data_IF_221764492898
#
_entry.id   IF_221764492898
#
_cell.length_a   1.000
_cell.length_b   1.000
_cell.length_c   1.000
_cell.angle_alpha   90.00
_cell.angle_beta   90.00
_cell.angle_gamma   90.00
#
_symmetry.space_group_name_H-M   'P 1'
#
loop_
_entity.id
_entity.type
_entity.pdbx_description
1 polymer ?
#
# COMPACT_ATOMS: atom_id res chain seq x y z
N UNK A 1 -36.48 23.34 12.79
CA UNK A 1 -36.43 22.18 13.96
C UNK A 1 -35.41 21.03 13.02
N UNK A 2 -33.70 21.32 12.50
CA UNK A 2 -33.77 20.51 11.61
C UNK A 2 -32.78 19.83 11.54
N UNK A 3 -32.42 18.31 11.46
CA UNK A 3 -32.00 17.16 11.61
C UNK A 3 -30.62 17.98 11.72
N UNK A 4 -30.07 18.07 12.89
CA UNK A 4 -28.76 18.06 13.48
C UNK A 4 -27.94 16.20 13.55
N UNK A 5 -28.86 15.37 13.21
CA UNK A 5 -28.29 13.96 12.89
C UNK A 5 -27.23 14.27 11.58
N UNK A 6 -26.13 14.86 12.22
CA UNK A 6 -24.88 14.69 10.80
C UNK A 6 -24.41 13.59 10.64
N UNK A 7 -24.80 13.03 9.47
CA UNK A 7 -24.65 11.86 9.05
C UNK A 7 -23.20 11.25 9.17
N UNK A 8 -22.54 10.53 10.17
CA UNK A 8 -21.74 9.98 10.48
C UNK A 8 -21.41 9.08 9.22
N UNK A 9 -20.61 9.43 8.53
CA UNK A 9 -20.07 8.66 7.40
C UNK A 9 -19.51 7.70 7.57
N UNK A 10 -20.47 6.12 7.34
CA UNK A 10 -19.82 5.00 7.81
C UNK A 10 -18.39 4.78 7.58
N UNK A 11 -17.74 5.10 8.47
CA UNK A 11 -16.25 4.65 8.68
C UNK A 11 -16.43 3.03 9.37
N UNK A 12 -15.55 2.51 7.93
CA UNK A 12 -15.48 1.08 8.01
C UNK A 12 -13.98 0.99 8.96
N UNK A 13 -14.23 0.42 10.39
CA UNK A 13 -13.51 0.00 10.83
C UNK A 13 -12.05 -1.39 10.47
N UNK A 14 -12.83 -1.83 9.71
CA UNK A 14 -12.73 -3.58 9.40
C UNK A 14 -11.43 -2.79 8.58
N UNK A 15 -11.60 -1.78 7.56
CA UNK A 15 -10.45 -1.09 6.47
C UNK A 15 -9.25 -0.91 6.94
N UNK A 16 -9.16 -0.21 8.30
CA UNK A 16 -8.24 0.27 9.34
C UNK A 16 -7.85 -1.05 9.53
N UNK A 17 -8.02 -2.20 9.98
CA UNK A 17 -7.43 -3.37 10.27
C UNK A 17 -6.65 -4.03 8.96
N UNK A 18 -7.78 -4.17 8.33
CA UNK A 18 -6.47 -4.09 6.91
C UNK A 18 -5.65 -3.70 6.87
N UNK A 19 -5.34 -2.38 7.14
CA UNK A 19 -3.98 -1.63 6.73
C UNK A 19 -3.22 -1.60 7.98
N UNK A 20 -3.33 -2.46 9.26
CA UNK A 20 -2.43 -2.80 10.29
C UNK A 20 -2.24 -4.14 10.26
N UNK A 21 -2.70 -5.20 9.53
CA UNK A 21 -2.38 -6.42 9.33
C UNK A 21 -1.38 -6.01 7.86
N UNK A 22 -1.65 -5.44 6.86
CA UNK A 22 -0.85 -5.23 5.76
C UNK A 22 0.37 -4.98 6.40
N UNK A 23 0.65 -3.39 6.89
CA UNK A 23 2.01 -2.98 7.63
C UNK A 23 3.07 -4.26 8.69
N UNK A 24 1.78 -4.50 9.55
CA UNK A 24 2.52 -5.83 10.54
C UNK A 24 3.27 -7.08 9.24
N UNK A 25 2.41 -7.56 8.42
CA UNK A 25 2.92 -8.69 7.61
C UNK A 25 4.35 -7.82 7.07
N UNK A 26 4.07 -6.60 5.97
CA UNK A 26 5.68 -6.41 5.77
C UNK A 26 6.52 -5.96 6.75
N UNK A 27 6.45 -5.25 8.09
CA UNK A 27 6.68 -4.71 9.23
C UNK A 27 8.20 -6.53 9.49
N UNK A 28 7.30 -7.82 9.94
CA UNK A 28 7.64 -8.89 9.99
C UNK A 28 8.57 -9.32 9.08
N UNK A 29 8.10 -9.45 7.62
CA UNK A 29 8.90 -9.67 6.75
C UNK A 29 10.28 -9.13 6.70
N UNK A 30 10.57 -7.69 6.85
CA UNK A 30 11.91 -6.56 7.06
C UNK A 30 12.53 -7.13 8.37
N UNK A 31 11.88 -7.15 9.27
CA UNK A 31 12.67 -7.61 10.46
C UNK A 31 13.02 -9.15 10.42
N UNK A 32 12.72 -10.04 9.82
CA UNK A 32 13.40 -11.21 9.53
C UNK A 32 14.44 -11.11 8.75
N UNK A 33 14.01 -10.50 7.38
CA UNK A 33 15.10 -10.13 6.54
C UNK A 33 16.21 -9.95 6.52
N UNK A 34 16.23 -8.08 7.93
CA UNK A 34 17.31 -7.83 8.25
C UNK A 34 18.70 -8.90 9.67
N UNK A 35 17.91 -9.64 10.02
CA UNK A 35 18.32 -11.06 10.85
C UNK A 35 18.57 -11.69 9.79
N UNK A 36 18.73 -12.07 8.66
CA UNK A 36 19.09 -13.29 7.92
C UNK A 36 18.06 -14.46 8.18
N UNK A 37 16.87 -14.56 8.84
CA UNK A 37 15.46 -15.01 9.09
C UNK A 37 14.69 -15.03 8.12
N UNK A 38 14.62 -14.32 6.58
CA UNK A 38 13.47 -14.22 5.81
C UNK A 38 12.77 -15.90 5.81
N UNK A 39 13.80 -16.71 5.51
CA UNK A 39 12.69 -18.06 5.65
C UNK A 39 11.65 -18.62 6.43
N UNK A 40 11.86 -17.86 7.49
CA UNK A 40 10.47 -17.81 8.60
C UNK A 40 9.17 -17.12 8.04
N UNK A 41 9.23 -15.94 6.65
CA UNK A 41 8.59 -15.74 6.50
C UNK A 41 7.53 -16.24 5.27
N UNK A 42 8.07 -17.37 4.37
CA UNK A 42 8.17 -18.14 4.07
C UNK A 42 6.88 -19.11 3.81
N UNK A 43 5.16 -19.16 3.42
CA UNK A 43 4.22 -20.05 3.54
C UNK A 43 3.97 -20.91 2.16
N UNK A 44 5.02 -21.41 1.97
CA UNK A 44 5.10 -21.98 0.54
C UNK A 44 5.62 -21.41 -0.31
N UNK A 45 4.91 -20.83 -1.73
CA UNK A 45 5.51 -19.80 -2.38
C UNK A 45 5.09 -18.35 -1.81
N UNK A 46 4.02 -18.27 -1.03
CA UNK A 46 3.87 -17.41 -0.52
C UNK A 46 4.85 -16.05 0.64
N UNK A 47 5.24 -14.65 0.10
CA UNK A 47 6.01 -14.25 1.24
C UNK A 47 4.94 -13.22 2.04
N UNK A 48 5.05 -12.90 3.38
CA UNK A 48 4.03 -12.57 4.38
C UNK A 48 4.03 -10.88 3.87
N UNK A 49 4.96 -10.31 3.79
CA UNK A 49 5.19 -8.55 3.31
C UNK A 49 5.27 -8.62 1.94
N UNK A 50 5.16 -9.59 0.65
CA UNK A 50 4.48 -9.57 -0.37
C UNK A 50 3.08 -9.22 -0.12
N UNK A 51 2.04 -10.16 0.81
CA UNK A 51 1.02 -10.46 0.79
C UNK A 51 0.42 -9.36 1.49
N UNK A 52 1.37 -8.56 2.46
CA UNK A 52 0.16 -6.89 3.04
C UNK A 52 0.76 -5.88 1.74
N UNK A 53 1.65 -6.13 0.81
CA UNK A 53 1.92 -5.08 -0.44
C UNK A 53 0.11 -5.82 -1.02
N UNK A 54 0.18 -6.57 -1.49
CA UNK A 54 -1.06 -7.25 -2.09
C UNK A 54 -2.51 -6.61 -1.79
N UNK A 55 -2.53 -6.84 -0.09
CA UNK A 55 -3.30 -6.28 0.54
C UNK A 55 -3.47 -4.72 0.47
N UNK A 56 -2.38 -3.70 0.71
CA UNK A 56 -2.81 -2.59 0.40
C UNK A 56 -2.83 -2.44 -1.24
N UNK A 57 -2.59 -3.32 -2.09
CA UNK A 57 -3.45 -2.80 -3.49
C UNK A 57 -4.36 -3.00 -3.68
N UNK A 58 -5.19 -3.77 -3.18
CA UNK A 58 -6.44 -4.40 -2.93
C UNK A 58 -7.41 -3.30 -2.35
N UNK A 59 -6.73 -3.05 -0.65
CA UNK A 59 -7.55 -1.48 -0.14
C UNK A 59 -7.78 -0.59 -1.25
N UNK A 60 -6.70 0.32 -2.11
CA UNK A 60 -6.07 1.18 -2.69
C UNK A 60 -6.93 0.94 -4.05
N UNK A 61 -7.14 -0.37 -4.67
CA UNK A 61 -8.22 0.11 -6.00
C UNK A 61 -9.15 0.10 -5.64
N UNK A 62 -9.79 -1.16 -4.70
CA UNK A 62 -11.11 -0.46 -3.89
C UNK A 62 -11.75 0.74 -3.60
N UNK A 63 -10.75 1.59 -3.04
CA UNK A 63 -10.97 2.77 -2.24
C UNK A 63 -10.79 4.29 -3.86
N UNK A 64 -9.74 3.68 -4.48
CA UNK A 64 -9.77 4.43 -5.72
C UNK A 64 -11.13 4.44 -6.74
N UNK A 65 -11.69 3.30 -6.92
CA UNK A 65 -12.47 3.02 -8.10
C UNK A 65 -14.13 3.47 -7.43
N UNK A 66 -14.27 3.63 -5.91
CA UNK A 66 -15.25 4.33 -5.24
C UNK A 66 -15.36 5.78 -4.90
N UNK A 67 -14.11 6.42 -5.25
CA UNK A 67 -14.27 8.27 -4.92
C UNK A 67 -14.82 8.44 -6.21
N UNK A 68 -15.82 9.88 -5.54
CA UNK A 68 -16.69 10.20 -6.65
C UNK A 68 -15.99 11.42 -7.36
N UNK A 69 -14.89 11.94 -6.71
CA UNK A 69 -14.47 12.52 -7.38
C UNK A 69 -13.75 12.87 -9.32
N UNK A 70 -14.20 13.66 -9.53
CA UNK A 70 -13.39 14.27 -10.95
C UNK A 70 -12.02 13.54 -10.66
N UNK A 71 -11.66 13.06 -11.72
CA UNK A 71 -9.76 12.12 -12.34
C UNK A 71 -9.19 13.07 -11.60
N UNK A 72 -8.67 14.32 -11.87
CA UNK A 72 -7.62 15.27 -11.64
C UNK A 72 -7.60 15.80 -10.37
N UNK A 73 -8.72 16.07 -9.72
CA UNK A 73 -9.52 16.32 -8.26
C UNK A 73 -8.72 15.16 -7.14
N UNK A 74 -9.29 14.14 -8.20
CA UNK A 74 -8.97 12.51 -7.29
C UNK A 74 -7.42 12.73 -7.18
N UNK A 75 -6.73 12.30 -8.03
CA UNK A 75 -5.35 12.48 -8.73
C UNK A 75 -4.55 13.41 -7.86
N UNK A 76 -4.59 14.44 -8.27
CA UNK A 76 -4.25 15.71 -7.17
C UNK A 76 -3.77 15.09 -5.60
N UNK A 77 -4.91 15.47 -5.18
CA UNK A 77 -5.28 14.93 -3.74
C UNK A 77 -4.66 13.57 -3.19
N UNK A 78 -4.18 12.71 -3.81
CA UNK A 78 -3.25 11.29 -3.79
C UNK A 78 -1.59 11.53 -3.67
N UNK A 79 -1.27 12.42 -4.80
CA UNK A 79 -0.67 13.07 -4.31
C UNK A 79 -0.08 13.42 -3.87
N UNK A 80 -0.64 14.57 -3.52
CA UNK A 80 -0.44 15.71 -2.14
C UNK A 80 -0.18 15.24 -0.71
N UNK A 81 -1.00 13.83 -0.52
CA UNK A 81 -0.84 12.72 0.82
C UNK A 81 0.57 11.83 0.52
N UNK A 82 0.93 11.66 -0.35
CA UNK A 82 2.11 10.48 -0.52
C UNK A 82 3.17 11.51 -0.34
N UNK A 83 3.42 12.53 -1.39
CA UNK A 83 4.82 12.71 -2.07
C UNK A 83 5.16 13.97 -0.50
N UNK A 84 4.39 14.31 -0.19
CA UNK A 84 5.24 15.27 1.28
C UNK A 84 6.01 14.47 2.05
N UNK A 85 5.29 13.02 2.79
CA UNK A 85 6.01 12.79 3.79
C UNK A 85 7.50 11.94 2.81
N UNK A 86 6.79 11.47 1.37
CA UNK A 86 7.90 10.46 0.72
C UNK A 86 9.44 11.36 0.63
N UNK A 87 9.22 12.96 -0.03
CA UNK A 87 10.23 13.35 -0.10
C UNK A 87 10.73 13.42 1.16
N UNK A 88 10.60 13.90 2.53
CA UNK A 88 11.05 14.17 3.62
C UNK A 88 12.01 12.73 3.81
N UNK A 89 11.55 12.05 3.58
CA UNK A 89 12.19 10.31 4.27
C UNK A 89 13.26 10.19 2.79
N UNK A 90 12.97 10.70 1.59
CA UNK A 90 13.80 10.22 0.43
C UNK A 90 15.18 10.96 0.83
N UNK A 91 14.73 12.55 1.04
CA UNK A 91 15.78 13.17 1.24
C UNK A 91 16.83 12.90 2.39
N UNK A 92 16.57 12.06 3.27
CA UNK A 92 17.20 11.74 4.80
C UNK A 92 17.42 10.50 3.64
N UNK A 93 16.99 9.28 3.48
CA UNK A 93 18.10 8.17 3.22
C UNK A 93 19.31 8.26 2.21
N UNK A 94 19.23 9.61 0.61
CA UNK A 94 20.54 9.97 0.41
C UNK A 94 21.22 10.48 1.61
N UNK A 95 20.92 11.15 2.29
CA UNK A 95 21.94 12.15 3.12
C UNK A 95 22.78 10.91 4.15
N UNK A 96 21.81 9.83 4.69
CA UNK A 96 21.79 8.85 5.76
C UNK A 96 22.97 7.65 4.38
N UNK A 97 22.71 7.69 3.52
CA UNK A 97 23.48 6.33 2.16
C UNK A 97 24.70 7.40 2.21
N UNK A 98 25.03 8.59 1.90
CA UNK A 98 26.05 9.39 1.56
C UNK A 98 26.78 9.50 2.98
N UNK A 99 26.29 9.97 3.86
CA UNK A 99 27.23 10.08 5.13
C UNK A 99 27.85 8.65 5.57
N UNK A 100 27.29 7.85 5.52
CA UNK A 100 27.75 6.43 6.02
C UNK A 100 29.08 5.49 4.68
N UNK A 101 28.82 5.97 3.77
CA UNK A 101 29.04 5.71 2.55
C UNK A 101 28.51 4.17 1.94
N UNK A 102 27.44 3.72 1.82
CA UNK A 102 26.66 2.87 2.44
C UNK A 102 26.76 2.31 0.52
N UNK A 103 26.09 3.09 -0.06
CA UNK A 103 26.11 2.74 -1.30
C UNK A 103 26.21 4.16 -2.46
N UNK A 104 26.88 3.89 -3.56
CA UNK A 104 27.33 5.19 -4.69
C UNK A 104 25.91 5.32 -5.08
N UNK A 105 25.61 6.36 -5.27
CA UNK A 105 24.25 7.02 -6.41
C UNK A 105 24.69 8.44 -7.17
N UNK A 106 23.92 7.93 -8.67
CA UNK A 106 24.10 8.79 -9.33
C UNK A 106 22.83 10.24 -9.28
N UNK A 107 23.23 11.64 -10.06
CA UNK A 107 22.30 12.41 -9.86
C UNK A 107 20.69 12.12 -10.30
N UNK A 108 20.87 11.48 -11.76
CA UNK A 108 19.30 10.45 -12.24
C UNK A 108 19.26 9.81 -11.50
N UNK A 109 19.84 8.99 -10.54
CA UNK A 109 19.11 7.99 -9.13
C UNK A 109 18.45 8.71 -8.23
N UNK A 110 18.93 9.57 -8.13
CA UNK A 110 18.35 11.00 -7.14
C UNK A 110 17.18 11.57 -7.49
N UNK A 111 17.06 12.00 -9.10
CA UNK A 111 16.11 12.73 -9.24
C UNK A 111 14.75 11.67 -9.69
N UNK A 112 15.04 10.03 -10.25
CA UNK A 112 14.21 9.56 -10.84
C UNK A 112 13.61 9.03 -8.98
N UNK A 113 14.42 8.43 -8.13
CA UNK A 113 13.86 7.97 -6.63
C UNK A 113 12.90 9.80 -6.31
N UNK A 114 13.35 10.45 -6.44
CA UNK A 114 12.59 11.94 -5.56
C UNK A 114 11.33 11.88 -6.25
N UNK A 115 10.81 11.81 -7.79
CA UNK A 115 9.92 11.33 -8.29
C UNK A 115 8.92 10.18 -8.55
N UNK A 116 9.55 9.59 -8.02
CA UNK A 116 8.85 8.43 -7.36
C UNK A 116 8.44 7.16 -8.78
N UNK A 117 9.63 7.52 -9.47
CA UNK A 117 9.87 6.83 -10.94
C UNK A 117 10.90 5.59 -10.68
N UNK A 118 11.70 5.48 -9.81
CA UNK A 118 12.73 4.92 -9.13
C UNK A 118 12.96 3.53 -9.38
N UNK A 119 12.10 2.60 -9.05
CA UNK A 119 11.78 1.30 -10.12
C UNK A 119 11.97 0.90 -11.42
N UNK A 120 11.36 2.02 -12.24
CA UNK A 120 10.99 1.81 -13.86
C UNK A 120 12.16 2.10 -14.32
N UNK A 121 13.50 2.66 -13.41
CA UNK A 121 14.55 3.36 -13.99
C UNK A 121 15.72 2.58 -13.76
N UNK A 122 15.80 1.89 -12.28
CA UNK A 122 17.00 1.24 -11.90
C UNK A 122 16.84 -0.53 -11.04
N UNK A 123 15.33 -0.18 -11.79
CA UNK A 123 15.19 -1.87 -11.13
C UNK A 123 15.27 -2.14 -9.44
N UNK A 124 15.99 -2.75 -8.64
CA UNK A 124 16.09 -3.05 -7.55
C UNK A 124 17.34 -2.27 -7.01
N UNK A 125 18.10 -1.41 -7.50
CA UNK A 125 19.14 -0.89 -7.25
C UNK A 125 18.77 0.47 -6.55
N UNK A 126 17.77 0.39 -5.64
CA UNK A 126 17.37 1.56 -5.01
C UNK A 126 18.33 1.84 -3.60
N UNK A 127 17.94 3.39 -3.20
CA UNK A 127 18.69 3.91 -2.52
C UNK A 127 18.09 3.45 -0.80
N UNK A 128 16.88 3.80 -1.23
CA UNK A 128 15.68 3.24 -0.22
C UNK A 128 14.52 1.82 -0.89
N UNK A 129 14.86 0.53 -0.53
CA UNK A 129 14.14 -0.26 -1.23
C UNK A 129 12.70 0.19 -1.15
N UNK A 130 12.18 0.36 -0.07
CA UNK A 130 10.29 0.53 0.46
C UNK A 130 10.05 1.72 -1.15
N UNK A 131 10.90 2.67 -1.47
CA UNK A 131 11.12 3.39 -2.79
C UNK A 131 9.84 2.74 -3.51
N UNK A 132 10.27 1.26 -4.05
CA UNK A 132 9.70 0.71 -5.39
C UNK A 132 8.20 0.41 -4.99
N UNK A 133 7.54 1.06 -3.97
CA UNK A 133 6.57 0.66 -3.67
C UNK A 133 5.59 1.98 -4.24
N UNK A 134 6.36 2.91 -4.08
CA UNK A 134 5.37 4.20 -5.13
C UNK A 134 5.85 4.21 -6.04
N UNK A 135 6.86 3.68 -7.33
CA UNK A 135 6.49 3.68 -8.26
C UNK A 135 5.44 2.85 -8.94
N UNK A 136 4.79 1.55 -7.95
CA UNK A 136 4.38 0.43 -8.23
C UNK A 136 2.63 1.42 -7.64
N UNK A 137 2.61 2.34 -6.87
CA UNK A 137 1.70 3.24 -6.44
C UNK A 137 1.43 3.88 -7.87
N UNK A 138 2.35 4.59 -8.12
CA UNK A 138 1.80 5.83 -9.19
C UNK A 138 1.53 4.87 -11.06
N UNK A 139 2.41 3.81 -10.75
CA UNK A 139 1.37 2.65 -12.05
C UNK A 139 -0.48 2.63 -11.82
N UNK A 140 -0.26 2.52 -10.48
CA UNK A 140 -1.72 1.98 -10.28
C UNK A 140 -2.51 2.96 -10.56
N UNK A 141 -2.34 4.33 -10.04
CA UNK A 141 -2.85 5.89 -10.00
C UNK A 141 -3.22 5.96 -11.29
N UNK A 142 -2.17 5.89 -11.93
CA UNK A 142 -2.35 6.09 -13.59
C UNK A 142 -3.16 5.47 -14.10
N UNK A 143 -3.61 4.74 -14.06
CA UNK A 143 -4.68 3.08 -14.31
C UNK A 143 -5.74 3.67 -14.09
N UNK A 144 -6.11 4.23 -12.73
CA UNK A 144 -7.36 5.04 -11.99
C UNK A 144 -7.58 5.91 -13.02
N UNK A 145 -6.68 7.08 -13.07
CA UNK A 145 -6.77 8.00 -13.58
C UNK A 145 -7.21 8.47 -14.87
N UNK A 146 -6.76 7.19 -15.86
CA UNK A 146 -7.51 7.15 -17.22
C UNK A 146 -8.42 6.35 -17.07
N UNK A 147 -8.96 5.32 -16.57
CA UNK A 147 -10.11 5.02 -15.82
C UNK A 147 -11.34 5.32 -15.52
N UNK A 148 -11.27 6.87 -15.04
CA UNK A 148 -12.05 7.76 -14.30
C UNK A 148 -12.48 8.77 -16.01
N UNK A 149 -10.97 9.26 -16.31
CA UNK A 149 -11.09 10.34 -17.73
C UNK A 149 -11.99 9.34 -18.61
N UNK A 150 -11.44 8.37 -19.01
CA UNK A 150 -12.77 7.81 -20.61
C UNK A 150 -14.38 7.54 -20.18
N UNK A 151 -14.54 7.36 -18.38
CA UNK A 151 -15.54 6.69 -18.50
C UNK A 151 -15.93 5.19 -18.18
N UNK A 152 -15.33 4.43 -18.54
CA UNK A 152 -15.11 2.99 -18.86
C UNK A 152 -14.08 2.45 -17.68
N UNK A 153 -14.28 2.82 -16.45
CA UNK A 153 -13.35 2.48 -15.47
C UNK A 153 -13.57 0.65 -15.64
N UNK A 154 -14.31 0.16 -15.37
CA UNK A 154 -14.22 -1.54 -15.27
C UNK A 154 -13.66 -2.32 -16.44
N UNK A 155 -13.69 -1.92 -17.77
CA UNK A 155 -12.67 -2.20 -18.61
C UNK A 155 -11.47 -2.07 -18.95
N UNK A 156 -10.72 -0.80 -17.98
CA UNK A 156 -9.62 -0.23 -18.09
C UNK A 156 -8.91 -1.30 -16.70
N UNK A 157 -9.92 -1.40 -16.11
CA UNK A 157 -9.11 -2.47 -14.70
C UNK A 157 -9.06 -3.72 -15.15
N UNK A 158 -9.92 -4.31 -16.01
CA UNK A 158 -10.03 -5.36 -16.49
C UNK A 158 -8.85 -5.74 -17.60
N UNK A 159 -8.56 -4.35 -18.35
CA UNK A 159 -7.66 -4.63 -19.51
C UNK A 159 -6.42 -4.75 -18.76
N UNK A 160 -6.30 -4.00 -17.61
CA UNK A 160 -4.95 -3.91 -16.75
C UNK A 160 -4.59 -5.21 -16.33
N UNK A 161 -5.54 -5.45 -15.47
CA UNK A 161 -5.72 -6.91 -14.56
C UNK A 161 -4.86 -8.18 -15.63
N UNK A 162 -5.59 -7.80 -17.30
CA UNK A 162 -4.94 -8.96 -18.46
C UNK A 162 -3.78 -8.42 -18.83
N UNK A 163 -3.35 -7.56 -18.88
CA UNK A 163 -1.93 -7.19 -19.27
C UNK A 163 -1.01 -7.39 -18.12
N UNK A 164 -1.42 -7.36 -16.92
CA UNK A 164 -0.64 -7.42 -16.09
C UNK A 164 -0.43 -9.41 -15.43
N UNK A 165 -1.71 -9.82 -15.55
CA UNK A 165 -1.52 -11.31 -15.59
C UNK A 165 -0.94 -12.15 -16.65
N UNK A 166 -1.26 -11.81 -18.29
CA UNK A 166 -0.46 -12.34 -19.35
C UNK A 166 1.41 -11.93 -18.97
N UNK A 167 1.93 -10.88 -18.07
CA UNK A 167 2.81 -10.67 -17.95
C UNK A 167 3.66 -11.65 -16.79
N UNK A 168 2.58 -11.53 -15.80
CA UNK A 168 2.89 -12.90 -15.01
C UNK A 168 2.76 -14.39 -15.17
N UNK A 169 2.46 -14.50 -16.17
CA UNK A 169 2.05 -16.25 -16.64
C UNK A 169 3.46 -15.97 -17.43
N UNK A 170 3.35 -15.14 -18.18
CA UNK A 170 4.85 -15.04 -18.82
C UNK A 170 6.07 -15.36 -17.91
N UNK A 171 6.30 -14.76 -16.78
CA UNK A 171 7.13 -14.51 -15.95
C UNK A 171 8.04 -13.30 -16.43
N UNK A 172 7.81 -12.54 -17.29
CA UNK A 172 8.45 -11.37 -17.77
C UNK A 172 8.11 -10.15 -16.06
N UNK A 173 7.48 -10.35 -15.75
CA UNK A 173 7.54 -9.34 -14.83
C UNK A 173 6.32 -9.89 -13.54
N UNK A 174 7.32 -9.95 -12.15
CA UNK A 174 6.23 -10.81 -11.19
C UNK A 174 6.56 -9.77 -10.10
N UNK A 175 7.00 -8.56 -10.05
CA UNK A 175 7.24 -7.54 -8.41
C UNK A 175 6.28 -6.96 -9.17
N UNK A 176 5.67 -6.27 -10.14
CA UNK A 176 4.56 -5.51 -10.57
C UNK A 176 3.28 -6.24 -10.61
N UNK A 177 3.24 -6.85 -11.17
CA UNK A 177 2.51 -7.08 -12.05
C UNK A 177 1.28 -8.04 -11.31
N UNK A 178 2.09 -8.68 -9.93
CA UNK A 178 0.75 -9.50 -9.01
C UNK A 178 0.39 -8.51 -8.56
N UNK A 179 0.88 -7.31 -8.09
CA UNK A 179 0.49 -5.95 -6.88
C UNK A 179 -0.50 -5.44 -8.11
N UNK A 180 -0.44 -5.37 -9.28
CA UNK A 180 -1.62 -4.62 -10.46
C UNK A 180 -2.51 -4.95 -10.63
N UNK A 181 -2.85 -6.44 -10.93
CA UNK A 181 -3.74 -7.72 -10.91
C UNK A 181 -4.94 -7.44 -9.51
N UNK A 182 -4.09 -7.43 -8.51
CA UNK A 182 -4.75 -7.14 -7.20
C UNK A 182 -5.65 -5.71 -7.02
N UNK A 183 -4.57 -5.08 -7.26
CA UNK A 183 -5.42 -3.52 -7.28
C UNK A 183 -6.80 -3.66 -7.95
N UNK A 184 -6.50 -3.92 -9.62
CA UNK A 184 -7.76 -3.70 -10.51
C UNK A 184 -8.48 -4.61 -10.02
N UNK A 185 -8.45 -5.89 -9.78
CA UNK A 185 -9.33 -6.65 -9.42
C UNK A 185 -10.39 -6.18 -8.58
N UNK A 186 -9.71 -5.31 -7.35
CA UNK A 186 -10.24 -4.84 -5.92
C UNK A 186 -11.16 -3.56 -6.70
N UNK A 187 -10.99 -2.99 -7.79
CA UNK A 187 -11.34 -1.58 -8.31
C UNK A 187 -12.38 -2.36 -9.18
N UNK A 188 -12.44 -3.54 -9.55
CA UNK A 188 -13.73 -3.54 -10.37
C UNK A 188 -14.66 -4.07 -9.68
N UNK A 189 -14.13 -4.70 -7.91
CA UNK A 189 -15.24 -5.30 -6.96
C UNK A 189 -15.36 -3.86 -6.05
N UNK A 190 -15.11 -2.95 -6.06
CA UNK A 190 -15.18 -1.48 -5.49
C UNK A 190 -16.36 -0.75 -7.12
N UNK A 191 -16.72 -1.37 -8.01
CA UNK A 191 -17.84 -0.73 -8.80
C UNK A 191 -18.87 -1.45 -9.24
N UNK A 192 -19.08 -3.07 -8.42
CA UNK A 192 -19.84 -3.94 -8.48
C UNK A 192 -21.02 -4.14 -7.40
N UNK A 193 -20.66 -2.90 -6.40
CA UNK A 193 -22.00 -2.49 -5.81
C UNK A 193 -22.24 -3.70 -4.63
N UNK A 194 -23.62 -4.05 -4.28
CA UNK A 194 -23.98 -4.61 -3.31
C UNK A 194 -23.94 -6.51 -3.69
N UNK A 195 -23.62 -6.64 -4.58
CA UNK A 195 -23.45 -7.90 -4.79
C UNK A 195 -21.67 -8.72 -4.94
N UNK A 196 -21.24 -7.98 -3.81
CA UNK A 196 -19.71 -7.88 -3.75
C UNK A 196 -19.26 -9.22 -3.44
N UNK A 197 -19.84 -9.91 -2.28
CA UNK A 197 -19.60 -11.25 -1.84
C UNK A 197 -19.19 -11.80 -2.97
N UNK A 198 -20.56 -12.57 -3.40
CA UNK A 198 -20.90 -13.24 -4.81
C UNK A 198 -19.93 -13.14 -5.61
N UNK A 199 -19.66 -12.14 -6.00
CA UNK A 199 -18.68 -11.73 -7.44
C UNK A 199 -17.29 -11.82 -7.19
N UNK A 200 -17.16 -11.13 -6.10
CA UNK A 200 -15.55 -11.69 -5.66
C UNK A 200 -15.23 -12.80 -5.43
N UNK A 201 -15.83 -13.77 -4.36
CA UNK A 201 -16.03 -15.58 -5.02
C UNK A 201 -15.66 -15.76 -6.28
N UNK A 202 -16.47 -15.59 -7.07
CA UNK A 202 -15.49 -16.06 -8.50
C UNK A 202 -13.87 -15.57 -8.91
N UNK A 203 -14.61 -13.80 -8.65
CA UNK A 203 -12.75 -13.57 -8.92
C UNK A 203 -11.83 -14.24 -7.70
N UNK A 204 -11.95 -14.73 -7.01
CA UNK A 204 -11.16 -15.24 -6.06
C UNK A 204 -10.72 -16.69 -6.53
N UNK A 205 -11.63 -17.17 -6.76
CA UNK A 205 -11.44 -18.66 -7.35
C UNK A 205 -10.68 -19.09 -8.70
N UNK A 206 -11.06 -17.58 -9.47
CA UNK A 206 -10.16 -17.42 -10.93
C UNK A 206 -8.76 -17.17 -10.76
N UNK A 207 -9.05 -16.76 -9.30
CA UNK A 207 -7.10 -16.09 -9.28
C UNK A 207 -6.45 -17.83 -8.75
N UNK A 208 -7.39 -18.28 -7.80
CA UNK A 208 -6.46 -19.65 -7.32
C UNK A 208 -6.45 -20.31 -8.67
N UNK A 209 -7.31 -20.99 -9.75
CA UNK A 209 -7.03 -21.25 -10.48
C UNK A 209 -5.91 -20.86 -11.47
N UNK A 210 -5.37 -19.87 -11.84
CA UNK A 210 -4.53 -19.71 -12.62
C UNK A 210 -3.29 -19.95 -11.50
N UNK A 211 -3.39 -19.66 -10.22
CA UNK A 211 -1.88 -20.49 -9.86
C UNK A 211 -1.13 -21.73 -10.22
N UNK A 212 -2.02 -22.54 -10.78
CA UNK A 212 -1.29 -23.34 -12.11
C UNK A 212 -0.28 -23.03 -12.86
N UNK A 213 -0.37 -21.57 -13.35
CA UNK A 213 0.48 -20.78 -14.12
C UNK A 213 1.62 -20.47 -13.57
N UNK A 214 1.23 -19.75 -12.21
CA UNK A 214 2.20 -19.06 -11.54
C UNK A 214 1.37 -18.83 -10.21
N UNK A 215 2.36 -19.52 -8.92
CA UNK A 215 1.98 -19.21 -7.69
C UNK A 215 1.36 -17.97 -7.32
N UNK A 216 1.79 -16.91 -7.66
CA UNK A 216 2.42 -15.13 -7.62
C UNK A 216 0.65 -14.98 -7.50
N UNK A 217 0.12 -15.78 -8.28
CA UNK A 217 -1.87 -15.14 -8.39
C UNK A 217 -2.62 -15.36 -6.94
N UNK A 218 -1.46 -16.21 -6.06
CA UNK A 218 -2.78 -16.31 -4.50
C UNK A 218 -2.69 -15.26 -4.14
N UNK A 219 -1.22 -14.16 -3.94
CA UNK A 219 -1.42 -12.49 -3.81
C UNK A 219 -2.61 -12.14 -3.78
N UNK A 220 -3.01 -11.97 -4.85
CA UNK A 220 -4.53 -11.25 -4.99
C UNK A 220 -5.96 -12.15 -4.70
N UNK A 221 -5.76 -13.56 -4.88
CA UNK A 221 -6.49 -14.23 -4.08
C UNK A 221 -6.81 -13.94 -2.70
N UNK A 222 -5.67 -14.31 -1.59
CA UNK A 222 -5.55 -13.82 -0.40
C UNK A 222 -5.98 -12.58 0.10
N UNK A 223 -6.03 -11.70 -1.02
CA UNK A 223 -6.35 -10.28 -0.57
C UNK A 223 -7.39 -9.48 -0.95
N UNK A 224 -8.05 -10.19 -1.82
CA UNK A 224 -9.68 -10.50 -2.25
C UNK A 224 -10.24 -11.19 -1.49
N UNK A 225 -10.10 -12.27 -0.89
CA UNK A 225 -10.91 -12.92 0.02
C UNK A 225 -11.08 -11.71 1.50
N UNK A 226 -9.57 -12.00 2.18
CA UNK A 226 -9.44 -10.61 3.34
C UNK A 226 -10.38 -8.96 2.68
N UNK A 227 -10.40 -8.45 1.66
CA UNK A 227 -11.20 -7.67 1.61
C UNK A 227 -12.36 -7.79 1.68
N UNK A 228 -12.95 -9.28 1.35
CA UNK A 228 -14.26 -9.32 1.21
C UNK A 228 -14.81 -9.88 2.92
N UNK A 229 -14.12 -10.54 3.29
CA UNK A 229 -13.95 -10.95 4.90
C UNK A 229 -14.35 -9.20 5.35
N UNK A 230 -13.48 -8.24 5.80
CA UNK A 230 -13.64 -6.97 6.13
C UNK A 230 -14.47 -6.08 5.94
N UNK A 231 -15.64 -6.45 4.53
CA UNK A 231 -16.29 -5.47 4.01
C UNK A 231 -17.68 -6.38 4.41
N UNK A 232 -17.85 -7.27 5.13
CA UNK A 232 -18.64 -8.18 5.39
C UNK A 232 -18.70 -8.22 7.06
N UNK A 233 -17.75 -7.61 7.65
CA UNK A 233 -17.66 -7.37 8.92
C UNK A 233 -17.21 -6.11 8.96
N UNK A 234 -18.10 -4.55 9.06
CA UNK A 234 -17.97 -3.41 8.98
C UNK A 234 -17.45 -3.04 10.42
N UNK A 235 -17.92 -3.50 11.72
CA UNK A 235 -18.05 -2.70 12.80
C UNK A 235 -16.25 -3.81 13.77
N UNK A 236 -15.68 -4.29 12.57
CA UNK A 236 -14.81 -5.28 13.56
C UNK A 236 -13.45 -4.15 13.80
N UNK A 237 -13.11 -3.50 15.08
CA UNK A 237 -12.20 -2.97 14.98
C UNK A 237 -11.63 -3.85 16.19
N UNK A 238 -10.13 -3.36 16.06
CA UNK A 238 -9.55 -3.15 17.58
C UNK A 238 -9.13 -2.00 18.63
N UNK A 239 -9.19 -1.60 19.36
CA UNK A 239 -9.08 -0.47 20.39
C UNK A 239 -7.47 0.03 19.76
N UNK A 240 -7.64 1.51 19.59
CA UNK A 240 -6.85 1.99 18.75
C UNK A 240 -6.31 2.13 17.52
N UNK A 241 -7.00 0.65 17.19
CA UNK A 241 -6.84 0.38 15.74
C UNK A 241 -7.07 1.64 14.42
N UNK A 242 -8.32 2.73 14.59
CA UNK A 242 -8.38 3.37 13.87
C UNK A 242 -7.21 4.59 13.84
N UNK A 243 -6.68 4.77 15.13
CA UNK A 243 -5.44 6.01 15.71
C UNK A 243 -4.40 5.45 14.73
N UNK A 244 -3.87 4.31 14.97
CA UNK A 244 -3.12 3.36 14.32
C UNK A 244 -2.90 3.36 12.63
N UNK A 245 -4.17 2.86 12.73
CA UNK A 245 -4.22 3.08 10.65
C UNK A 245 -4.10 4.63 9.64
N UNK A 246 -3.86 5.33 11.09
CA UNK A 246 -3.67 7.28 10.64
C UNK A 246 -2.44 7.22 10.03
N UNK A 247 -1.44 6.30 10.81
CA UNK A 247 -0.08 6.30 10.89
C UNK A 247 0.46 5.44 9.88
N UNK A 248 -0.34 4.66 9.54
CA UNK A 248 0.17 3.36 8.42
C UNK A 248 1.21 3.62 7.61
N UNK A 249 0.78 4.60 6.64
CA UNK A 249 1.56 5.02 5.57
C UNK A 249 3.12 5.79 5.96
N UNK A 250 3.53 6.69 7.15
CA UNK A 250 3.99 7.41 7.62
C UNK A 250 5.13 6.61 8.50
N UNK A 251 4.74 5.21 8.95
CA UNK A 251 5.64 4.41 9.19
C UNK A 251 5.98 3.40 8.00
N UNK A 252 5.00 2.91 7.52
CA UNK A 252 5.55 2.22 6.07
C UNK A 252 6.56 2.82 5.00
N UNK A 253 6.47 3.99 5.38
CA UNK A 253 8.34 4.59 4.61
C UNK A 253 9.53 4.39 5.37
N UNK A 254 8.99 4.50 6.56
CA UNK A 254 10.32 4.78 7.82
C UNK A 254 10.87 3.01 8.27
N UNK A 255 10.09 2.02 8.70
CA UNK A 255 10.28 0.91 8.92
C UNK A 255 11.76 0.45 8.75
N UNK A 256 11.85 0.12 7.10
CA UNK A 256 12.88 -1.00 6.50
C UNK A 256 14.03 0.27 6.99
N UNK A 257 14.14 1.87 6.89
CA UNK A 257 15.69 2.47 7.73
C UNK A 257 16.08 2.51 9.04
N UNK A 258 15.37 2.45 9.70
CA UNK A 258 14.96 2.39 11.10
C UNK A 258 15.52 0.72 11.47
N UNK A 259 14.83 -0.25 10.73
CA UNK A 259 14.88 -1.67 11.17
C UNK A 259 16.64 -2.01 10.72
N UNK A 260 17.27 -1.49 9.64
CA UNK A 260 18.63 -1.75 8.71
C UNK A 260 19.84 -1.00 9.85
N UNK A 261 19.36 0.12 10.21
CA UNK A 261 20.31 1.31 10.88
C UNK A 261 20.43 0.67 12.42
N UNK A 262 18.96 0.03 13.14
CA UNK A 262 19.00 -0.81 14.43
C UNK A 262 19.96 -2.20 14.44
N UNK A 263 19.67 -2.89 13.39
CA UNK A 263 20.61 -3.97 13.14
C UNK A 263 22.45 -3.42 12.99
N UNK A 264 22.51 -2.41 12.13
CA UNK A 264 23.85 -1.92 12.23
C UNK A 264 24.70 -1.49 13.67
N UNK A 265 23.75 -0.70 14.17
CA UNK A 265 24.03 -0.72 15.69
C UNK A 265 23.95 -1.54 16.59
N UNK A 266 23.17 -2.52 16.74
CA UNK A 266 23.61 -3.82 17.51
C UNK A 266 23.41 -5.50 17.18
N UNK A 267 23.98 -5.43 15.94
CA UNK A 267 24.38 -6.47 15.50
C UNK A 267 24.52 -7.66 15.95
N UNK A 268 24.72 -7.65 17.82
CA UNK A 268 25.02 -9.25 18.72
C UNK A 268 24.02 -9.13 19.06
N UNK A 269 22.31 -8.36 18.60
CA UNK A 269 21.23 -8.51 19.72
C UNK A 269 20.12 -8.01 18.95
N UNK A 270 20.23 -9.21 17.78
CA UNK A 270 19.19 -9.29 16.89
C UNK A 270 17.85 -9.03 16.94
N UNK A 271 17.56 -9.54 18.58
CA UNK A 271 15.78 -9.09 18.55
C UNK A 271 15.89 -7.86 19.32
N UNK A 272 16.67 -7.57 20.33
CA UNK A 272 16.83 -5.92 20.69
C UNK A 272 16.56 -4.78 19.75
N UNK A 273 17.67 -4.86 18.34
CA UNK A 273 17.70 -4.09 17.51
C UNK A 273 16.23 -4.01 16.70
N UNK A 274 15.97 -5.40 16.50
CA UNK A 274 14.65 -5.17 15.65
C UNK A 274 13.13 -4.31 16.53
N UNK A 275 13.60 -5.07 17.90
CA UNK A 275 12.49 -4.20 18.96
C UNK A 275 12.70 -2.85 19.13
N UNK A 276 14.01 -1.89 18.84
CA UNK A 276 14.75 -0.79 19.25
C UNK A 276 13.95 -0.31 17.17
N UNK A 277 14.45 -0.99 16.37
CA UNK A 277 14.12 -0.30 14.76
C UNK A 277 12.63 -0.41 14.71
N UNK A 278 11.82 -1.16 15.01
CA UNK A 278 9.92 -1.10 15.21
C UNK A 278 9.86 0.21 15.74
N UNK A 279 10.20 0.19 17.56
CA UNK A 279 9.98 1.59 18.09
C UNK A 279 10.51 3.03 18.06
N UNK A 280 11.74 3.29 16.98
CA UNK A 280 11.89 4.12 16.37
C UNK A 280 11.57 4.50 14.89
N UNK A 281 10.99 3.43 14.54
CA UNK A 281 9.88 3.94 13.29
C UNK A 281 8.71 4.07 13.73
N UNK A 282 8.01 3.67 14.56
CA UNK A 282 7.04 4.45 14.98
C UNK A 282 6.68 6.05 15.96
N UNK A 283 7.76 6.23 16.42
CA UNK A 283 8.05 7.51 16.92
C UNK A 283 8.59 8.42 15.83
N UNK A 284 9.41 7.67 14.82
CA UNK A 284 9.79 8.80 13.41
C UNK A 284 8.48 9.03 12.70
N UNK A 285 7.44 7.68 12.44
CA UNK A 285 5.90 7.94 11.77
C UNK A 285 5.10 8.98 12.69
N UNK A 286 5.37 9.09 13.54
CA UNK A 286 4.51 10.17 14.73
C UNK A 286 4.77 11.65 14.46
N UNK A 287 6.36 11.37 14.29
CA UNK A 287 7.04 12.86 14.50
C UNK A 287 7.00 13.05 12.92
N UNK A 288 6.59 12.80 11.80
CA UNK A 288 6.95 12.81 10.69
C UNK A 288 5.48 13.24 10.34
N UNK A 289 4.45 12.74 10.50
CA UNK A 289 2.89 13.21 11.03
C UNK A 289 2.88 14.57 11.32
N UNK A 290 3.19 14.83 12.41
CA UNK A 290 3.32 16.09 13.61
C UNK A 290 4.04 17.59 12.57
N UNK A 291 5.22 16.74 11.90
CA UNK A 291 5.85 18.14 10.85
C UNK A 291 4.92 18.52 9.53
N UNK A 292 4.44 17.56 9.06
CA UNK A 292 3.02 17.81 8.43
C UNK A 292 2.26 18.22 8.11
N UNK A 293 1.62 18.20 9.46
CA UNK A 293 0.37 19.20 9.89
C UNK A 293 0.54 19.88 9.80
N UNK A 294 1.93 20.39 10.46
CA UNK A 294 2.22 22.00 10.57
C UNK A 294 2.91 22.88 9.38
N UNK A 295 3.23 21.75 8.63
CA UNK A 295 3.81 22.60 7.02
C UNK A 295 2.62 22.80 5.87
N UNK A 296 2.06 21.29 5.83
CA UNK A 296 0.74 21.53 5.19
C UNK A 296 -0.79 21.74 6.13
N UNK A 297 -1.11 23.20 6.28
CA UNK A 297 -2.25 23.05 7.16
C UNK A 297 -3.47 22.65 6.45
N UNK A 298 -3.26 22.47 5.38
CA UNK A 298 -4.40 21.89 4.56
C UNK A 298 -4.56 20.29 4.79
N UNK A 299 -3.42 19.88 5.19
CA UNK A 299 -3.50 18.32 5.39
C UNK A 299 -4.62 17.87 7.00
N UNK A 300 -4.92 19.16 7.72
CA UNK A 300 -5.32 18.75 8.75
C UNK A 300 -7.04 18.96 8.54
N UNK A 301 -8.05 18.95 7.80
CA UNK A 301 -8.87 18.77 7.02
C UNK A 301 -9.34 17.92 6.50
N UNK A 302 -7.93 16.38 5.82
CA UNK A 302 -8.24 15.06 5.38
C UNK A 302 -8.85 14.43 6.58
N UNK A 303 -9.53 14.13 7.52
CA UNK A 303 -10.71 13.61 8.03
C UNK A 303 -10.54 12.38 7.35
N UNK A 304 -10.42 11.03 8.21
CA UNK A 304 -10.17 9.85 7.68
C UNK A 304 -11.27 9.39 6.79
N UNK A 305 -10.78 9.61 5.35
CA UNK A 305 -12.07 9.12 4.30
C UNK A 305 -13.58 8.86 4.40
N UNK A 306 -14.22 9.75 4.66
CA UNK A 306 -15.51 9.87 4.91
C UNK A 306 -16.51 8.56 3.63
N UNK A 307 -16.47 7.14 4.11
CA UNK A 307 -17.04 6.64 3.10
C UNK A 307 -18.67 7.41 2.42
N UNK A 308 -19.26 7.28 1.49
CA UNK A 308 -20.17 8.17 1.16
C UNK A 308 -21.39 7.33 1.77
N UNK A 309 -22.54 7.87 1.63
CA UNK A 309 -23.63 7.68 2.32
C UNK A 309 -24.17 6.44 1.33
N UNK A 310 -24.81 5.95 2.12
CA UNK A 310 -25.42 4.54 1.16
C UNK A 310 -26.21 4.93 -0.35
N UNK A 311 -26.02 4.06 -0.91
CA UNK A 311 -26.98 4.13 -2.19
C UNK A 311 -28.34 3.97 -1.46
N UNK A 312 -28.95 4.95 -2.14
CA UNK A 312 -30.52 5.16 -1.32
C UNK A 312 -31.57 3.95 -2.34
N UNK A 313 -32.26 3.15 -1.64
CA UNK A 313 -32.50 2.13 -2.07
C UNK A 313 -33.37 2.51 -3.44
#
# INVERSE_FOLDING_TARGET
MDDATGGRSDHLASLDLLRLLAIVLVTVQHAMSVTDHYALTQVGTLSLGQAGVALFGALSGFLAARDPRPASRWLWRRLLRIYPAYWIVMAASFVVTRAFHDKPFTAYQLLSQMAGIGFFTHGWELVNVVSWFISLILLCYTVTFVAKVTGKPILLYLSAAAVAGLLLAGHWESSLSRHMITFCLAGVCGLMGRRLPIRAGWIVAALVLCQWLNPQFLYGALSLLLLTVALALPTLSLPGGTVAGGYVYEYFLLHGIFLDGAMRLLPAYPGVAVALGIATAALGAISLRALLTWILPASRSATPATLLPRPTP
#
